data_IF_864645528400
#
_entry.id   IF_864645528400
#
_cell.length_a   1.000
_cell.length_b   1.000
_cell.length_c   1.000
_cell.angle_alpha   90.00
_cell.angle_beta   90.00
_cell.angle_gamma   90.00
#
_symmetry.space_group_name_H-M   'P 1'
#
loop_
_entity.id
_entity.type
_entity.pdbx_description
1 polymer ?
#
# COMPACT_ATOMS: atom_id res chain seq x y z
N UNK A 1 24.65 -3.97 -0.08
CA UNK A 1 24.02 -2.76 -0.63
C UNK A 1 22.46 -3.13 -0.77
N UNK A 2 22.24 -2.66 0.29
CA UNK A 2 20.66 -2.33 0.12
C UNK A 2 19.92 -1.50 0.56
N UNK A 3 19.14 -1.73 -0.48
CA UNK A 3 18.89 -0.52 -1.38
C UNK A 3 17.83 -0.21 -0.31
N UNK A 4 17.54 1.42 -0.61
CA UNK A 4 16.53 2.15 0.07
C UNK A 4 15.51 1.67 -0.35
N UNK A 5 14.16 1.67 0.09
CA UNK A 5 12.52 0.85 0.11
C UNK A 5 12.30 2.64 -0.76
N UNK A 6 11.47 2.65 -1.17
CA UNK A 6 10.69 4.01 -1.98
C UNK A 6 9.42 4.53 -0.96
N UNK A 7 9.29 5.59 -0.79
CA UNK A 7 8.59 6.44 -0.19
C UNK A 7 7.02 5.95 0.40
N UNK A 8 6.61 5.01 -1.02
CA UNK A 8 5.69 4.04 -0.67
C UNK A 8 5.64 3.28 -1.50
N UNK A 9 4.62 2.21 -1.69
CA UNK A 9 4.66 0.83 -2.67
C UNK A 9 3.24 0.77 -3.20
N UNK A 10 2.73 0.94 -4.11
CA UNK A 10 1.33 0.71 -4.59
C UNK A 10 0.84 -0.79 -4.10
N UNK A 11 -0.58 -0.98 -3.81
CA UNK A 11 -0.76 -2.27 -3.51
C UNK A 11 -2.28 -2.80 -4.18
N UNK A 12 -3.07 -1.60 -4.13
CA UNK A 12 -4.21 -1.72 -5.54
C UNK A 12 -4.51 -0.47 -5.89
N UNK A 13 -4.74 0.39 -7.13
CA UNK A 13 -5.04 1.45 -7.78
C UNK A 13 -3.68 2.06 -8.37
N UNK A 14 -3.85 2.82 -9.05
CA UNK A 14 -2.70 3.39 -9.83
C UNK A 14 -1.19 3.94 -9.13
N UNK A 15 -0.59 3.64 -9.75
CA UNK A 15 -0.31 3.09 -11.22
C UNK A 15 -0.80 1.35 -11.71
N UNK A 16 -1.21 0.53 -10.40
CA UNK A 16 -1.88 -0.40 -10.88
C UNK A 16 -2.89 -0.34 -11.40
N UNK A 17 -3.64 -0.97 -12.62
CA UNK A 17 -5.12 -1.15 -13.05
C UNK A 17 -5.85 -1.85 -11.70
N UNK A 18 -6.73 -1.26 -11.32
CA UNK A 18 -7.97 -2.19 -10.90
C UNK A 18 -8.62 -3.32 -11.35
N UNK A 19 -8.77 -4.88 -10.72
CA UNK A 19 -8.98 -5.09 -11.45
C UNK A 19 -10.33 -6.01 -10.54
N UNK A 20 -11.36 -6.78 -11.13
CA UNK A 20 -12.16 -7.18 -10.44
C UNK A 20 -12.25 -8.74 -10.18
N UNK A 21 -11.09 -9.78 -10.81
CA UNK A 21 -10.70 -11.28 -10.89
C UNK A 21 -9.52 -10.85 -9.58
N UNK A 22 -9.26 -9.63 -8.93
CA UNK A 22 -8.36 -9.85 -8.31
C UNK A 22 -8.95 -9.95 -6.99
N UNK A 23 -10.27 -10.27 -6.76
CA UNK A 23 -10.86 -9.90 -5.52
C UNK A 23 -12.46 -11.26 -5.58
N UNK A 24 -12.93 -11.37 -4.29
CA UNK A 24 -13.80 -12.38 -4.24
C UNK A 24 -14.73 -11.94 -3.38
N UNK A 25 -15.87 -12.36 -3.13
CA UNK A 25 -17.16 -11.92 -2.38
C UNK A 25 -16.83 -13.04 -1.15
N UNK A 26 -16.52 -12.90 -0.17
CA UNK A 26 -16.69 -13.50 1.38
C UNK A 26 -17.58 -13.03 2.18
N UNK A 27 -19.03 -13.25 1.87
CA UNK A 27 -20.27 -12.50 2.83
C UNK A 27 -20.63 -13.65 3.89
N UNK A 28 -21.50 -13.26 4.92
CA UNK A 28 -22.00 -13.62 5.71
C UNK A 28 -22.81 -15.27 5.63
N UNK A 29 -23.27 -14.68 3.73
CA UNK A 29 -23.96 -16.63 3.56
C UNK A 29 -23.41 -17.57 3.94
N UNK A 30 -22.18 -17.33 4.01
CA UNK A 30 -21.40 -18.88 3.92
C UNK A 30 -21.92 -19.01 5.69
N UNK A 31 -22.45 -18.72 6.17
CA UNK A 31 -22.94 -18.51 7.70
C UNK A 31 -24.98 -18.58 7.43
N UNK A 32 -25.33 -18.60 6.31
CA UNK A 32 -26.71 -18.34 6.05
C UNK A 32 -27.32 -16.78 6.29
N UNK A 33 -26.40 -15.93 6.23
CA UNK A 33 -26.61 -14.48 6.15
C UNK A 33 -27.18 -13.83 4.96
N UNK A 34 -27.62 -12.60 4.65
CA UNK A 34 -28.00 -12.46 3.51
C UNK A 34 -27.52 -11.30 3.36
N UNK A 35 -26.21 -10.70 3.52
CA UNK A 35 -25.40 -9.37 2.89
C UNK A 35 -24.76 -10.00 1.86
N UNK A 36 -24.57 -8.91 1.05
CA UNK A 36 -23.70 -9.54 -0.44
C UNK A 36 -22.68 -7.74 -0.52
N UNK A 37 -21.61 -8.37 -1.09
CA UNK A 37 -20.46 -7.14 -1.77
C UNK A 37 -20.26 -7.69 -3.22
N UNK A 38 -19.60 -6.55 -3.39
CA UNK A 38 -19.02 -6.23 -4.83
C UNK A 38 -18.25 -5.52 -5.18
N UNK A 39 -16.92 -5.71 -6.02
CA UNK A 39 -16.11 -4.48 -6.03
C UNK A 39 -16.08 -4.38 -7.33
N UNK A 40 -16.40 -2.86 -7.91
CA UNK A 40 -16.28 -2.49 -9.27
C UNK A 40 -15.60 -1.67 -9.60
N UNK A 41 -14.15 -2.17 -10.68
CA UNK A 41 -13.81 -0.91 -11.09
C UNK A 41 -14.51 -0.01 -12.29
N UNK A 42 -13.63 1.31 -11.80
CA UNK A 42 -14.40 2.02 -12.94
C UNK A 42 -13.87 1.74 -13.99
N UNK A 43 -14.43 2.77 -15.33
CA UNK A 43 -14.05 2.26 -16.62
C UNK A 43 -12.65 2.72 -17.26
N UNK A 44 -12.12 3.33 -16.73
CA UNK A 44 -10.51 3.75 -16.60
C UNK A 44 -9.70 3.24 -15.83
N UNK A 45 -10.08 2.08 -14.95
CA UNK A 45 -9.31 0.77 -13.87
C UNK A 45 -8.52 2.11 -12.64
N UNK A 46 -8.81 3.31 -12.74
CA UNK A 46 -8.23 3.74 -11.78
C UNK A 46 -8.90 4.23 -10.17
N UNK A 47 -10.03 3.96 -10.26
CA UNK A 47 -10.56 3.77 -9.03
C UNK A 47 -11.64 2.55 -8.61
N UNK A 48 -11.90 1.86 -7.49
CA UNK A 48 -12.90 0.98 -7.68
C UNK A 48 -13.87 1.06 -6.33
N UNK A 49 -15.13 0.71 -6.79
CA UNK A 49 -16.17 0.78 -5.46
C UNK A 49 -16.55 -0.37 -4.65
N UNK A 50 -15.88 -0.31 -3.92
CA UNK A 50 -16.66 -1.60 -3.00
C UNK A 50 -18.03 -1.37 -1.76
N UNK A 51 -19.17 -1.86 -3.16
CA UNK A 51 -20.57 -1.69 -2.60
C UNK A 51 -21.26 -2.49 -2.28
N UNK A 52 -22.77 -2.73 -1.80
CA UNK A 52 -23.39 -3.90 -1.38
C UNK A 52 -24.76 -3.37 -0.32
N UNK A 53 -25.28 -4.25 0.21
CA UNK A 53 -26.27 -4.35 0.90
C UNK A 53 -26.02 -5.26 2.29
N UNK A 54 -25.41 -4.83 3.37
CA UNK A 54 -25.67 -5.22 4.39
C UNK A 54 -26.96 -5.71 5.41
N UNK A 55 -27.24 -6.78 5.30
CA UNK A 55 -28.21 -7.21 6.32
C UNK A 55 -28.06 -7.71 7.61
N UNK A 56 -28.82 -7.43 8.64
CA UNK A 56 -28.28 -7.20 10.14
C UNK A 56 -29.42 -8.28 11.20
N UNK A 57 -30.63 -8.92 10.02
CA UNK A 57 -31.89 -8.83 10.52
C UNK A 57 -31.46 -10.48 10.37
N UNK A 58 -30.87 -11.00 9.53
CA UNK A 58 -30.81 -12.55 9.52
C UNK A 58 -30.38 -13.49 10.16
N UNK A 59 -29.09 -12.99 10.54
CA UNK A 59 -28.06 -13.37 11.53
C UNK A 59 -28.71 -12.65 12.96
N UNK A 60 -29.96 -12.09 13.60
CA UNK A 60 -30.27 -11.37 15.11
C UNK A 60 -28.93 -10.58 15.01
N UNK A 61 -28.76 -9.35 13.97
CA UNK A 61 -27.89 -8.20 14.39
C UNK A 61 -26.19 -8.38 14.29
N UNK A 62 -26.10 -9.82 13.65
CA UNK A 62 -24.77 -9.91 13.04
C UNK A 62 -24.44 -9.53 11.80
N UNK A 63 -24.06 -9.52 11.18
CA UNK A 63 -23.47 -9.27 9.78
C UNK A 63 -22.31 -8.76 8.63
N UNK A 64 -21.86 -9.46 7.77
CA UNK A 64 -20.91 -8.84 7.50
C UNK A 64 -21.16 -8.83 5.87
N UNK A 65 -20.60 -8.37 4.84
CA UNK A 65 -20.28 -8.48 3.53
C UNK A 65 -18.83 -7.57 3.40
N UNK A 66 -17.74 -8.82 2.39
CA UNK A 66 -16.18 -8.37 2.47
C UNK A 66 -16.39 -9.25 1.04
N UNK A 67 -15.05 -7.91 0.66
CA UNK A 67 -14.40 -8.52 -0.76
C UNK A 67 -13.31 -8.44 -0.55
N UNK A 68 -12.14 -9.93 -0.67
CA UNK A 68 -10.73 -10.39 -0.27
C UNK A 68 -9.80 -10.69 -1.35
N UNK A 69 -8.72 -10.46 -1.70
CA UNK A 69 -8.18 -11.24 -2.66
C UNK A 69 -8.15 -12.17 -2.81
N UNK A 70 -8.35 -12.38 -4.11
CA UNK A 70 -8.38 -14.16 -4.39
C UNK A 70 -6.70 -15.16 -4.02
N UNK A 71 -6.42 -14.14 -4.72
CA UNK A 71 -4.46 -14.67 -4.65
C UNK A 71 -3.81 -15.50 -3.33
N UNK A 72 -3.82 -16.88 -3.79
CA UNK A 72 -2.87 -17.40 -2.17
C UNK A 72 -1.49 -17.76 -2.14
N UNK A 73 -0.94 -17.31 -3.48
CA UNK A 73 0.37 -17.43 -3.73
C UNK A 73 1.37 -16.06 -3.82
N UNK A 74 0.57 -14.92 -3.66
CA UNK A 74 1.30 -13.81 -3.50
C UNK A 74 1.69 -13.30 -2.18
N UNK A 75 2.64 -13.16 -1.88
CA UNK A 75 3.23 -12.16 0.31
C UNK A 75 3.43 -11.25 -0.38
N UNK A 76 2.95 -10.29 0.54
CA UNK A 76 3.50 -8.89 0.50
C UNK A 76 4.44 -9.17 1.45
N UNK A 77 6.22 -8.71 1.51
CA UNK A 77 6.46 -7.95 2.44
C UNK A 77 6.54 -6.04 2.59
N UNK A 78 6.54 -5.70 3.75
CA UNK A 78 5.75 -4.55 3.98
C UNK A 78 6.80 -4.16 5.03
N UNK A 79 7.19 -5.13 5.55
CA UNK A 79 8.21 -4.57 6.99
C UNK A 79 9.20 -3.54 6.92
N UNK A 80 9.34 -2.59 5.36
CA UNK A 80 10.00 -1.34 5.36
C UNK A 80 9.65 -0.41 5.37
N UNK A 81 7.94 -1.06 5.95
CA UNK A 81 6.63 0.23 5.39
C UNK A 81 6.55 0.62 7.12
N UNK A 82 5.71 2.01 7.16
CA UNK A 82 4.89 2.38 8.82
C UNK A 82 3.67 1.68 8.86
N UNK A 83 2.93 1.68 7.62
CA UNK A 83 1.73 1.45 7.60
C UNK A 83 0.67 1.41 5.83
N UNK A 84 -0.46 1.64 6.53
CA UNK A 84 -1.28 1.90 5.01
C UNK A 84 -2.13 2.71 4.69
N UNK A 85 -1.92 3.67 3.68
CA UNK A 85 -2.64 4.87 2.62
C UNK A 85 -3.73 4.36 2.52
N UNK A 86 -4.99 4.60 2.64
CA UNK A 86 -6.04 4.63 2.06
C UNK A 86 -6.64 5.98 1.43
N UNK A 87 -6.67 5.68 0.26
CA UNK A 87 -6.85 7.38 -0.83
C UNK A 87 -8.23 6.86 -1.18
N UNK A 88 -9.37 7.20 -0.80
CA UNK A 88 -10.84 7.11 -1.01
C UNK A 88 -10.96 9.07 -1.58
N UNK A 89 -11.72 8.03 -2.86
CA UNK A 89 -12.67 9.12 -3.79
C UNK A 89 -13.90 9.69 -3.17
N UNK A 90 -14.81 8.70 -2.40
CA UNK A 90 -15.84 9.38 -2.21
C UNK A 90 -16.78 8.18 -1.28
N UNK A 91 -17.12 8.79 -0.24
CA UNK A 91 -17.63 7.41 0.65
C UNK A 91 -18.82 7.76 0.90
N UNK A 92 -19.97 7.21 2.14
CA UNK A 92 -21.21 7.01 2.52
C UNK A 92 -20.95 7.37 3.71
N UNK A 93 -20.24 7.94 4.33
CA UNK A 93 -20.21 8.02 6.20
C UNK A 93 -20.55 7.12 6.90
N UNK A 94 -20.24 5.91 6.27
CA UNK A 94 -20.35 4.28 7.02
C UNK A 94 -18.47 4.30 7.60
N UNK A 95 -19.15 3.29 8.37
CA UNK A 95 -17.79 2.38 9.15
C UNK A 95 -17.59 1.01 8.33
N UNK A 96 -16.08 0.79 7.91
CA UNK A 96 -15.47 -0.13 7.23
C UNK A 96 -14.76 -0.54 7.62
N UNK A 97 -14.62 -1.92 7.55
CA UNK A 97 -13.03 -2.49 8.17
C UNK A 97 -11.93 -2.56 6.57
N UNK A 98 -10.27 -2.73 7.03
CA UNK A 98 -9.38 -3.04 6.06
C UNK A 98 -8.97 -4.36 6.98
N UNK A 99 -9.23 -5.60 6.51
CA UNK A 99 -8.85 -6.87 7.75
C UNK A 99 -7.38 -7.08 6.64
N UNK A 100 -6.08 -7.74 7.01
CA UNK A 100 -5.17 -7.85 6.79
C UNK A 100 -5.19 -10.05 7.76
N UNK A 101 -4.93 -10.92 6.91
CA UNK A 101 -4.57 -11.94 7.23
C UNK A 101 -2.62 -12.52 6.69
N UNK A 102 -1.95 -13.18 7.77
CA UNK A 102 -0.33 -13.67 7.62
C UNK A 102 -0.51 -15.26 7.69
N UNK A 103 -1.91 -16.01 7.69
CA UNK A 103 -2.07 -17.29 7.90
C UNK A 103 -3.29 -17.49 7.31
N UNK A 104 -3.08 -18.49 5.70
CA UNK A 104 -4.28 -18.60 5.21
C UNK A 104 -5.03 -19.66 6.12
N UNK A 105 -6.22 -19.98 5.87
CA UNK A 105 -6.70 -21.15 6.81
C UNK A 105 -6.79 -22.71 6.17
N UNK A 106 -6.72 -23.78 6.59
CA UNK A 106 -6.86 -24.49 5.67
C UNK A 106 -8.40 -24.81 5.35
N UNK A 107 -7.88 -26.20 3.93
CA UNK A 107 -9.53 -25.84 3.40
C UNK A 107 -10.16 -27.07 4.57
N UNK A 108 -11.22 -26.87 4.91
CA UNK A 108 -12.37 -27.94 5.53
C UNK A 108 -12.25 -28.81 4.73
N UNK A 109 -12.86 -30.21 5.35
CA UNK A 109 -13.54 -30.74 4.45
C UNK A 109 -14.94 -30.42 3.72
N UNK A 110 -15.70 -29.66 4.02
CA UNK A 110 -16.62 -29.07 3.13
C UNK A 110 -16.27 -27.88 2.24
N UNK A 111 -14.93 -27.74 1.75
CA UNK A 111 -14.39 -26.89 0.92
C UNK A 111 -14.22 -25.50 1.35
N UNK A 112 -15.17 -25.42 2.68
CA UNK A 112 -14.87 -23.83 3.53
C UNK A 112 -13.63 -23.67 3.76
N UNK A 113 -13.10 -22.76 4.01
CA UNK A 113 -11.93 -21.82 4.54
C UNK A 113 -12.35 -21.45 5.90
N UNK A 114 -11.35 -22.34 6.99
CA UNK A 114 -11.33 -22.24 8.53
C UNK A 114 -11.51 -21.23 8.61
N UNK A 115 -11.84 -20.75 10.23
CA UNK A 115 -11.39 -19.16 10.51
C UNK A 115 -10.05 -19.33 11.09
N UNK A 116 -9.11 -18.26 10.99
CA UNK A 116 -7.84 -17.48 11.55
C UNK A 116 -8.10 -16.31 12.02
N UNK A 117 -6.57 -15.86 12.90
CA UNK A 117 -6.87 -14.43 13.34
C UNK A 117 -6.63 -13.64 12.14
N UNK A 118 -7.53 -12.55 11.86
CA UNK A 118 -7.61 -11.51 11.29
C UNK A 118 -6.71 -10.19 12.17
N UNK A 119 -5.92 -9.47 11.44
CA UNK A 119 -5.58 -8.21 12.11
C UNK A 119 -6.64 -7.11 11.21
N UNK A 120 -7.52 -6.45 11.82
CA UNK A 120 -8.46 -5.56 11.67
C UNK A 120 -8.45 -3.87 12.06
N UNK A 121 -8.65 -3.02 10.68
CA UNK A 121 -8.60 -1.59 11.22
C UNK A 121 -10.08 -1.06 10.64
N UNK A 122 -10.59 -0.31 11.44
CA UNK A 122 -11.38 0.31 11.35
C UNK A 122 -11.70 1.90 11.11
N UNK A 123 -12.06 2.37 10.25
CA UNK A 123 -12.11 3.72 9.53
C UNK A 123 -13.84 4.38 8.85
N UNK A 124 -14.18 5.32 8.87
CA UNK A 124 -15.21 5.75 8.49
C UNK A 124 -14.85 6.38 7.26
N UNK A 125 -15.40 6.42 6.32
CA UNK A 125 -15.66 6.51 4.94
C UNK A 125 -16.50 8.06 4.62
N UNK A 126 -15.85 9.29 4.73
CA UNK A 126 -16.88 10.60 4.68
C UNK A 126 -17.13 10.41 3.12
N UNK A 127 -18.32 11.79 2.76
CA UNK A 127 -18.25 11.56 1.56
C UNK A 127 -17.89 12.34 0.36
N UNK A 128 -16.94 13.40 1.25
CA UNK A 128 -15.77 14.05 0.68
C UNK A 128 -14.66 13.35 0.10
N UNK A 129 -13.95 13.18 -0.52
CA UNK A 129 -12.43 12.85 -0.38
C UNK A 129 -11.57 12.99 0.27
N UNK A 130 -10.52 11.81 0.56
CA UNK A 130 -9.87 11.75 1.91
C UNK A 130 -8.95 10.39 2.10
N UNK A 131 -7.80 10.80 2.74
CA UNK A 131 -6.80 9.92 2.88
C UNK A 131 -6.86 9.44 4.35
N UNK A 132 -6.55 8.06 4.87
CA UNK A 132 -6.23 7.19 6.03
C UNK A 132 -5.20 7.05 6.02
N UNK A 133 -4.48 7.15 6.55
CA UNK A 133 -3.59 6.30 7.28
C UNK A 133 -3.63 5.59 8.18
N UNK A 134 -3.25 4.68 8.46
CA UNK A 134 -3.10 3.32 9.26
C UNK A 134 -2.01 2.86 10.00
N UNK A 135 -1.54 3.06 10.87
CA UNK A 135 -0.17 2.19 11.37
C UNK A 135 -0.40 1.08 11.12
N UNK A 136 0.63 -0.34 11.45
CA UNK A 136 0.36 -1.47 11.64
C UNK A 136 0.09 -1.47 12.82
N UNK A 137 0.52 -0.76 13.85
CA UNK A 137 -0.70 -0.70 15.52
C UNK A 137 -1.76 -0.24 15.43
N UNK A 138 -2.23 -0.39 14.48
CA UNK A 138 -3.98 0.46 14.68
C UNK A 138 -4.20 -0.66 14.06
N UNK A 139 -4.02 -2.01 13.38
CA UNK A 139 -4.47 -3.23 12.72
C UNK A 139 -4.57 -4.29 14.26
N UNK A 140 -5.76 -4.29 14.93
CA UNK A 140 -6.25 -5.10 16.30
C UNK A 140 -6.57 -6.43 15.96
N UNK A 141 -5.69 -7.34 16.16
CA UNK A 141 -6.30 -8.86 15.87
C UNK A 141 -7.74 -9.26 16.50
N UNK A 142 -8.22 -9.97 15.47
CA UNK A 142 -9.69 -10.86 16.00
C UNK A 142 -9.81 -11.85 15.64
N UNK A 143 -10.56 -13.03 16.20
CA UNK A 143 -10.92 -13.97 15.61
C UNK A 143 -12.51 -14.33 15.79
N UNK A 144 -13.00 -14.44 14.67
CA UNK A 144 -14.68 -14.68 14.61
C UNK A 144 -15.43 -13.64 15.09
N UNK A 145 -14.68 -12.46 15.01
CA UNK A 145 -15.34 -11.15 15.26
C UNK A 145 -15.44 -10.75 16.50
N UNK A 146 -14.32 -11.58 17.46
CA UNK A 146 -13.89 -11.45 18.86
C UNK A 146 -12.15 -10.76 18.52
N UNK A 147 -12.26 -10.10 19.96
CA UNK A 147 -10.83 -9.97 20.07
C UNK A 147 -9.87 -10.16 20.35
N UNK A 148 -8.45 -10.96 19.96
CA UNK A 148 -7.39 -11.77 20.81
C UNK A 148 -6.26 -11.05 21.40
N UNK A 149 -6.42 -10.64 23.39
CA UNK A 149 -5.78 -9.85 23.46
C UNK A 149 -4.22 -10.12 23.64
N UNK A 150 -3.51 -12.08 23.39
CA UNK A 150 -2.55 -12.15 23.69
C UNK A 150 -1.83 -12.88 22.09
N UNK A 151 -2.52 -12.04 20.84
CA UNK A 151 -2.23 -12.18 19.92
C UNK A 151 -1.06 -11.75 19.35
N UNK A 152 -0.06 -12.57 18.52
CA UNK A 152 1.49 -11.83 18.13
C UNK A 152 1.27 -10.67 17.56
N UNK A 153 1.99 -9.59 17.11
CA UNK A 153 2.01 -8.24 16.47
C UNK A 153 1.93 -8.86 15.19
N UNK A 154 1.44 -8.29 14.27
CA UNK A 154 1.00 -8.23 12.74
C UNK A 154 2.51 -8.47 12.48
N UNK A 155 2.48 -9.90 11.57
CA UNK A 155 3.58 -9.92 10.91
C UNK A 155 3.70 -9.27 9.31
N UNK A 156 4.36 -7.85 9.08
CA UNK A 156 4.56 -7.39 8.10
C UNK A 156 4.88 -7.73 7.04
N UNK A 157 6.17 -8.98 7.18
CA UNK A 157 6.52 -9.43 6.40
C UNK A 157 6.35 -10.50 5.73
N UNK A 158 5.08 -10.96 5.77
CA UNK A 158 4.48 -12.26 4.97
C UNK A 158 2.69 -11.97 5.13
N UNK A 159 2.10 -11.12 4.82
CA UNK A 159 1.11 -10.36 4.76
C UNK A 159 0.70 -11.28 3.01
N UNK A 160 -0.29 -12.27 3.82
CA UNK A 160 -1.03 -13.26 2.66
C UNK A 160 -2.31 -12.76 2.06
N UNK A 161 -3.08 -11.97 2.63
CA UNK A 161 -4.64 -11.59 1.90
C UNK A 161 -5.40 -10.27 2.89
N UNK A 162 -5.79 -9.17 2.25
CA UNK A 162 -6.52 -8.49 1.83
C UNK A 162 -8.12 -8.61 2.49
N UNK A 163 -8.57 -7.67 2.84
CA UNK A 163 -10.21 -7.99 2.72
C UNK A 163 -10.50 -6.20 3.17
N UNK A 164 -11.20 -6.10 2.24
CA UNK A 164 -12.69 -4.74 2.54
C UNK A 164 -13.86 -5.10 3.17
N UNK A 165 -14.18 -5.04 3.96
CA UNK A 165 -15.68 -5.04 5.08
C UNK A 165 -16.29 -4.08 4.97
N UNK A 166 -17.36 -4.53 5.30
CA UNK A 166 -18.52 -3.55 6.06
C UNK A 166 -19.02 -4.74 6.85
N UNK A 167 -19.17 -3.96 8.00
CA UNK A 167 -19.73 -5.08 8.79
C UNK A 167 -21.09 -4.29 10.08
N UNK A 168 -21.78 -5.05 11.21
CA UNK A 168 -22.85 -4.35 10.98
C UNK A 168 -22.62 -3.76 12.50
N UNK A 169 -21.08 -4.29 13.26
CA UNK A 169 -20.77 -3.52 14.71
C UNK A 169 -21.67 -3.78 15.70
N UNK A 170 -22.52 -5.14 15.52
CA UNK A 170 -24.00 -5.31 16.33
C UNK A 170 -24.83 -4.39 16.39
N UNK A 171 -25.58 -4.57 15.22
CA UNK A 171 -26.85 -3.29 14.50
C UNK A 171 -26.49 -2.00 14.80
N UNK A 172 -25.56 -1.75 14.80
CA UNK A 172 -24.67 -0.54 14.83
C UNK A 172 -24.72 0.61 13.57
N UNK A 173 -24.91 -0.44 12.39
CA UNK A 173 -25.26 0.21 10.79
C UNK A 173 -25.38 -1.44 9.59
N UNK A 174 -26.39 -1.03 9.10
CA UNK A 174 -27.39 -1.77 8.40
C UNK A 174 -27.59 -0.80 6.85
N UNK A 175 -27.88 -1.80 5.73
CA UNK A 175 -28.68 -1.18 4.57
C UNK A 175 -27.37 -0.98 3.61
N UNK A 176 -27.88 -0.06 1.79
CA UNK A 176 -26.88 -0.11 1.48
C UNK A 176 -25.61 0.78 1.29
N UNK A 177 -24.67 0.36 1.30
CA UNK A 177 -23.27 0.64 1.66
C UNK A 177 -22.71 0.44 -0.14
N UNK A 178 -21.63 1.87 -0.12
CA UNK A 178 -20.66 2.53 -1.09
C UNK A 178 -19.73 3.13 -0.73
N UNK A 179 -18.09 2.62 -1.37
CA UNK A 179 -17.21 3.75 -0.74
C UNK A 179 -16.56 3.48 -2.62
N UNK A 180 -16.17 4.60 -2.85
CA UNK A 180 -14.84 4.27 -4.01
C UNK A 180 -13.37 4.84 -3.59
N UNK A 181 -12.63 3.96 -3.71
CA UNK A 181 -11.04 3.84 -3.43
C UNK A 181 -10.55 4.33 -4.77
N UNK A 182 -9.41 5.24 -4.88
CA UNK A 182 -8.53 5.41 -5.76
C UNK A 182 -7.60 4.06 -5.31
N UNK A 183 -6.69 4.02 -4.21
CA UNK A 183 -6.02 3.59 -4.08
C UNK A 183 -5.59 2.77 -2.74
N UNK A 184 -4.67 1.73 -2.62
CA UNK A 184 -4.43 0.94 -1.22
C UNK A 184 -2.70 1.20 -1.30
N UNK A 185 -1.95 1.80 -0.40
CA UNK A 185 -0.55 1.62 -0.65
C UNK A 185 -0.22 1.55 0.84
N UNK A 186 1.07 0.85 0.87
CA UNK A 186 2.11 1.04 1.99
C UNK A 186 3.14 1.90 1.21
N UNK A 187 2.87 2.75 2.86
CA UNK A 187 3.40 4.38 2.93
C UNK A 187 4.92 3.91 4.18
N UNK A 188 5.76 4.78 3.94
CA UNK A 188 6.67 5.09 5.68
C UNK A 188 6.04 6.72 6.40
N UNK A 189 5.66 6.61 7.48
CA UNK A 189 5.30 7.50 8.05
C UNK A 189 6.06 9.05 7.19
N UNK A 190 5.50 10.50 8.33
CA UNK A 190 5.80 11.35 7.62
C UNK A 190 7.56 11.68 8.64
N UNK A 191 7.16 11.22 9.64
CA UNK A 191 8.95 11.22 10.69
C UNK A 191 10.05 10.14 10.28
N UNK A 192 9.36 9.36 9.93
CA UNK A 192 10.40 7.83 8.86
C UNK A 192 11.19 8.61 7.73
N UNK A 193 10.13 9.22 6.83
CA UNK A 193 11.07 9.98 5.53
C UNK A 193 11.42 10.94 5.62
N UNK A 194 11.43 11.88 7.17
CA UNK A 194 12.52 12.79 7.77
C UNK A 194 13.60 11.91 7.78
N UNK A 195 14.13 10.99 8.51
CA UNK A 195 15.03 10.37 9.00
C UNK A 195 15.95 9.78 7.85
N UNK A 196 15.17 9.65 6.50
CA UNK A 196 15.82 9.14 5.09
C UNK A 196 16.43 9.88 4.21
N UNK A 197 15.43 11.17 4.78
CA UNK A 197 16.30 12.35 3.68
C UNK A 197 17.35 12.95 4.38
N UNK A 198 17.57 12.64 5.89
CA UNK A 198 18.85 13.96 6.61
C UNK A 198 20.06 12.04 6.35
N UNK A 199 19.82 11.04 6.37
CA UNK A 199 20.64 10.17 6.15
C UNK A 199 21.41 10.28 5.03
N UNK A 200 20.56 10.39 3.82
CA UNK A 200 20.93 10.48 2.32
C UNK A 200 21.76 12.30 2.52
N UNK A 201 21.76 13.16 3.19
CA UNK A 201 22.53 13.99 2.68
C UNK A 201 24.13 13.96 3.97
N UNK A 202 23.95 13.31 4.91
CA UNK A 202 25.18 12.45 5.00
C UNK A 202 26.41 11.72 4.20
N UNK A 203 25.49 11.17 3.83
CA UNK A 203 26.15 9.53 2.96
C UNK A 203 27.06 10.58 1.49
N UNK A 204 26.51 10.98 0.94
CA UNK A 204 26.75 12.62 -0.68
C UNK A 204 27.86 13.12 0.21
N UNK A 205 28.26 13.12 1.42
CA UNK A 205 29.28 14.49 1.83
C UNK A 205 30.55 13.88 2.09
N UNK A 206 31.07 12.84 1.26
CA UNK A 206 32.21 12.16 1.93
C UNK A 206 33.59 11.47 0.54
N UNK A 207 33.47 12.87 -0.18
CA UNK A 207 34.42 13.05 -1.03
C UNK A 207 35.08 14.63 -1.27
N UNK A 208 36.51 14.54 -0.71
CA UNK A 208 36.99 16.36 -1.23
C UNK A 208 38.34 15.74 -0.38
N UNK A 209 38.97 14.79 0.07
CA UNK A 209 40.38 15.07 -0.14
C UNK A 209 41.05 14.65 -1.01
N UNK A 210 41.53 15.78 -1.33
CA UNK A 210 42.53 15.84 -2.71
C UNK A 210 43.86 16.06 -1.71
N UNK A 211 44.99 15.39 -1.79
CA UNK A 211 46.29 15.24 -1.36
C UNK A 211 46.80 15.58 -2.79
N UNK A 212 47.50 17.30 -2.64
CA UNK A 212 48.87 17.32 -3.76
C UNK A 212 49.84 17.46 -3.07
N UNK A 213 50.60 16.72 -3.47
CA UNK A 213 51.60 16.38 -2.94
C UNK A 213 52.52 17.59 -3.44
N UNK A 214 53.75 18.65 -3.23
CA UNK A 214 54.52 19.25 -3.65
C UNK A 214 55.73 18.84 -3.59
N UNK A 215 56.03 18.77 -4.85
CA UNK A 215 58.37 18.69 -4.79
C UNK A 215 58.45 19.18 -5.91
N UNK A 216 59.37 20.38 -5.63
CA UNK A 216 60.50 21.15 -6.72
C UNK A 216 61.18 19.79 -7.03
N UNK A 217 61.93 19.94 -8.03
CA UNK A 217 63.98 19.82 -8.21
C UNK A 217 63.64 20.31 -10.03
N UNK A 218 64.77 21.12 -10.03
CA UNK A 218 65.28 21.41 -11.43
C UNK A 218 65.91 20.03 -11.92
N UNK A 219 65.68 20.85 -13.63
CA UNK A 219 67.07 20.99 -14.76
C UNK A 219 66.61 21.07 -16.01
N UNK A 220 67.28 22.23 -16.77
CA UNK A 220 67.33 22.86 -18.28
C UNK A 220 67.39 22.03 -19.21
N UNK A 221 66.78 22.60 -20.20
CA UNK A 221 67.86 23.05 -21.59
C UNK A 221 66.85 23.10 -22.79
N UNK A 222 66.72 24.63 -23.39
CA UNK A 222 66.82 24.53 -24.46
C UNK A 222 65.85 24.95 -25.40
N UNK A 223 65.72 25.68 -26.18
CA UNK A 223 65.28 25.33 -28.15
C UNK A 223 63.85 25.34 -28.96
N UNK A 224 63.35 26.39 -29.06
CA UNK A 224 63.00 26.60 -30.23
C UNK A 224 61.81 26.40 -31.02
N UNK A 225 61.30 27.74 -31.74
CA UNK A 225 60.16 27.77 -32.79
C UNK A 225 58.52 27.52 -32.85
N UNK A 226 58.09 27.98 -33.25
CA UNK A 226 57.34 28.37 -35.12
C UNK A 226 56.03 27.06 -34.66
N UNK A 227 55.00 27.47 -35.47
CA UNK A 227 54.27 28.91 -35.80
C UNK A 227 53.11 28.53 -35.90
N UNK A 228 51.90 29.10 -36.47
CA UNK A 228 51.03 29.79 -37.32
C UNK A 228 49.72 27.97 -37.61
N UNK A 229 48.83 28.60 -37.67
CA UNK A 229 48.07 29.39 -38.54
C UNK A 229 46.54 29.03 -38.61
N UNK A 230 45.14 29.83 -37.92
CA UNK A 230 44.22 30.17 -38.64
C UNK A 230 43.13 29.53 -39.09
N UNK A 231 41.95 30.18 -39.18
CA UNK A 231 40.83 30.06 -39.75
C UNK A 231 40.19 29.14 -40.29
N UNK A 232 38.96 29.04 -40.24
CA UNK A 232 37.52 30.00 -39.98
C UNK A 232 36.72 29.86 -40.67
N UNK A 233 35.33 29.81 -39.75
CA UNK A 233 34.12 29.99 -41.20
C UNK A 233 33.31 28.85 -41.35
N UNK A 234 32.10 28.40 -41.99
CA UNK A 234 31.03 29.52 -41.81
C UNK A 234 29.95 28.44 -41.37
N UNK A 235 28.67 28.54 -40.96
CA UNK A 235 27.11 28.80 -41.77
C UNK A 235 26.95 28.21 -42.83
N UNK A 236 25.80 27.27 -42.68
CA UNK A 236 24.82 27.75 -43.80
C UNK A 236 23.11 27.28 -42.49
N UNK A 237 22.37 27.45 -42.66
CA UNK A 237 21.23 27.31 -41.76
C UNK A 237 20.37 26.61 -43.66
N UNK A 238 18.80 26.13 -43.22
CA UNK A 238 17.31 26.20 -44.32
C UNK A 238 17.75 24.68 -44.21
N UNK A 239 16.57 24.41 -43.79
CA UNK A 239 15.16 24.30 -44.00
C UNK A 239 14.52 24.13 -42.56
#
# INVERSE_FOLDING_TARGET
MTSIPPKSRPLFGPPRAWRQDDFVASDDRVRGGSSQSFLTPSATLTTARFHGVLDTTTLGGAGFASQRTVTSKMTWNLSDYSGIELDLAHGDGKKYTLNIKTVLPDKMDNGRDASTVEYAFSFVAPNEPCRIFAKWEDFKPFYRGKPVEDAKPLDTSSILRWSLMMRSFFEQQQGPFSVTIRSIKARLAASDVASVDEEKESEDSDWDDCDVDEKVADSATTSTSQSNNSRSMRFCAIL
#
